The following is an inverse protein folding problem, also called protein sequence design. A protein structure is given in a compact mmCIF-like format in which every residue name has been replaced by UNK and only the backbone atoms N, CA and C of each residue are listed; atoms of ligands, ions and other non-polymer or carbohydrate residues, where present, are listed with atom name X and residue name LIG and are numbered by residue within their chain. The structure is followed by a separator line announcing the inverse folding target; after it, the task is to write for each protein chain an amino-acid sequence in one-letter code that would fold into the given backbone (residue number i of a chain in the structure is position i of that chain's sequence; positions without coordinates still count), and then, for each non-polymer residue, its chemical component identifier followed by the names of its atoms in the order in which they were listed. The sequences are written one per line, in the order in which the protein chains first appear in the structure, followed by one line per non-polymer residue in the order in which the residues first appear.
data_IF_847140409844
#
_entry.id   IF_847140409844
#
_cell.length_a   1.000
_cell.length_b   1.000
_cell.length_c   1.000
_cell.angle_alpha   90.00
_cell.angle_beta   90.00
_cell.angle_gamma   90.00
#
_symmetry.space_group_name_H-M   'P 1'
#
loop_
_entity.id
_entity.type
_entity.pdbx_description
1 polymer ?
#
# COMPACT_ATOMS: atom_id res chain seq x y z
N UNK A 1 32.33 -59.37 -35.45
CA UNK A 1 31.26 -58.79 -35.94
C UNK A 1 30.34 -59.53 -35.05
N UNK A 2 29.39 -58.85 -34.27
CA UNK A 2 28.18 -59.20 -33.36
C UNK A 2 28.62 -59.83 -31.91
N UNK A 3 28.46 -59.35 -31.16
CA UNK A 3 28.01 -59.26 -29.70
C UNK A 3 27.19 -59.07 -28.89
N UNK A 4 25.92 -59.95 -28.49
CA UNK A 4 24.23 -59.39 -27.59
C UNK A 4 24.09 -60.30 -26.96
N UNK A 5 23.88 -59.75 -25.55
CA UNK A 5 23.11 -60.79 -24.93
C UNK A 5 24.12 -61.16 -23.75
N UNK A 6 23.82 -61.05 -22.44
CA UNK A 6 22.84 -61.25 -21.67
C UNK A 6 22.94 -60.19 -20.28
N UNK A 7 21.71 -60.12 -19.80
CA UNK A 7 21.12 -59.33 -18.56
C UNK A 7 21.53 -60.46 -17.23
N UNK A 8 21.99 -59.74 -16.39
CA UNK A 8 22.19 -60.28 -15.30
C UNK A 8 21.07 -59.24 -14.29
N UNK A 9 20.28 -59.53 -13.42
CA UNK A 9 19.48 -58.93 -12.81
C UNK A 9 20.49 -59.29 -11.07
N UNK A 10 20.93 -57.95 -10.75
CA UNK A 10 21.26 -58.15 -9.02
C UNK A 10 20.42 -57.12 -8.41
N UNK A 11 19.68 -57.93 -7.50
CA UNK A 11 18.77 -56.54 -6.47
C UNK A 11 19.83 -56.08 -5.51
N UNK A 12 18.87 -54.83 -5.33
CA UNK A 12 20.35 -53.71 -4.24
C UNK A 12 19.34 -53.33 -3.50
N UNK A 13 18.83 -53.82 -2.11
CA UNK A 13 18.18 -53.91 -1.12
C UNK A 13 17.71 -52.24 -0.69
N UNK A 14 16.42 -52.02 0.08
CA UNK A 14 16.03 -50.58 0.24
C UNK A 14 17.16 -50.11 1.20
N UNK A 15 17.62 -49.07 1.33
CA UNK A 15 17.71 -48.24 2.54
C UNK A 15 16.76 -47.08 3.02
N UNK A 16 16.17 -47.31 4.06
CA UNK A 16 15.26 -45.87 4.11
C UNK A 16 16.16 -44.84 4.48
N UNK A 17 16.60 -43.87 4.13
CA UNK A 17 17.85 -42.75 5.07
C UNK A 17 16.45 -41.75 5.33
N UNK A 18 16.14 -41.84 6.97
CA UNK A 18 15.40 -40.59 7.38
C UNK A 18 16.02 -39.36 7.00
N UNK A 19 15.23 -38.52 6.90
CA UNK A 19 15.11 -36.98 6.76
C UNK A 19 16.57 -36.33 8.04
N UNK A 20 17.38 -35.91 6.77
CA UNK A 20 17.94 -34.20 7.26
C UNK A 20 17.85 -33.43 6.72
N UNK A 21 17.34 -32.29 7.28
CA UNK A 21 17.37 -30.90 6.87
C UNK A 21 18.53 -30.64 6.58
N UNK A 22 18.39 -30.46 4.79
CA UNK A 22 19.46 -29.08 4.31
C UNK A 22 19.05 -28.16 4.71
N UNK A 23 19.68 -27.23 5.78
CA UNK A 23 19.26 -25.76 6.11
C UNK A 23 20.07 -25.26 5.11
N UNK A 24 19.52 -24.96 3.87
CA UNK A 24 19.98 -24.02 2.68
C UNK A 24 20.53 -23.10 3.14
N UNK A 25 21.25 -22.43 3.77
CA UNK A 25 21.94 -21.26 3.73
C UNK A 25 22.04 -20.57 2.79
N UNK A 26 21.21 -20.04 2.42
CA UNK A 26 21.85 -18.76 1.35
C UNK A 26 22.35 -17.49 2.16
N UNK A 27 23.83 -17.71 1.36
CA UNK A 27 24.17 -16.79 1.41
C UNK A 27 23.95 -15.92 0.89
N UNK A 28 22.94 -15.24 1.14
CA UNK A 28 22.72 -13.63 0.30
C UNK A 28 23.86 -12.73 0.46
N UNK A 29 24.30 -12.60 -0.55
CA UNK A 29 25.30 -11.69 -0.95
C UNK A 29 24.99 -10.22 -0.37
N UNK A 30 25.74 -9.41 0.31
CA UNK A 30 24.64 -7.86 1.08
C UNK A 30 24.40 -7.19 -0.54
N UNK A 31 23.21 -7.23 -0.87
CA UNK A 31 22.05 -6.42 -2.15
C UNK A 31 23.10 -5.18 -1.08
N UNK A 32 23.90 -4.20 -1.95
CA UNK A 32 24.12 -2.84 -1.68
C UNK A 32 22.91 -2.09 -1.83
N UNK A 33 22.48 -1.45 -0.50
CA UNK A 33 21.21 -0.80 -0.11
C UNK A 33 21.46 0.42 -1.03
N UNK A 34 20.40 0.12 -1.97
CA UNK A 34 20.00 1.68 -3.09
C UNK A 34 19.07 2.27 -2.54
N UNK A 35 20.05 3.27 -1.84
CA UNK A 35 19.69 4.40 -1.42
C UNK A 35 19.00 5.28 -2.24
N UNK A 36 17.85 5.85 -2.05
CA UNK A 36 17.18 6.86 -3.35
C UNK A 36 18.20 8.32 -2.79
N UNK A 37 18.54 9.04 -3.85
CA UNK A 37 19.10 10.02 -3.77
C UNK A 37 17.97 11.37 -3.83
N UNK A 38 17.72 12.40 -3.25
CA UNK A 38 17.03 13.03 -2.74
C UNK A 38 16.91 14.65 -3.85
N UNK A 39 16.41 15.04 -4.08
CA UNK A 39 16.03 16.74 -4.07
C UNK A 39 16.78 17.52 -3.22
N UNK A 40 16.77 18.75 -3.69
CA UNK A 40 17.28 19.86 -2.83
C UNK A 40 16.65 20.97 -3.23
N UNK A 41 16.03 21.91 -1.95
CA UNK A 41 15.33 23.47 -2.66
C UNK A 41 15.97 24.22 -2.02
N UNK A 42 16.22 25.55 -2.04
CA UNK A 42 16.60 26.24 -1.47
C UNK A 42 15.19 27.06 -0.89
N UNK A 43 13.79 27.38 -1.18
CA UNK A 43 12.80 27.54 -0.50
C UNK A 43 12.14 26.73 0.00
N UNK A 44 12.33 25.92 0.33
CA UNK A 44 11.64 24.58 0.63
C UNK A 44 12.65 23.22 1.27
N UNK A 45 13.50 23.78 2.42
CA UNK A 45 14.60 22.74 2.67
C UNK A 45 14.37 21.04 3.22
N UNK A 46 13.14 21.71 3.72
CA UNK A 46 12.39 20.30 4.63
C UNK A 46 11.93 19.38 2.95
N UNK A 47 11.72 19.59 2.13
CA UNK A 47 11.30 18.78 0.95
C UNK A 47 12.35 17.83 0.58
N UNK A 48 13.02 16.89 0.46
CA UNK A 48 13.18 16.13 -0.32
C UNK A 48 12.42 14.65 -0.48
N UNK A 49 12.00 15.19 -1.76
CA UNK A 49 11.27 14.14 -2.58
C UNK A 49 12.39 12.91 -3.10
N UNK A 50 12.25 11.82 -3.46
CA UNK A 50 13.13 10.99 -4.30
C UNK A 50 13.71 11.75 -5.84
N UNK A 51 14.58 11.48 -5.96
CA UNK A 51 14.88 11.64 -7.88
C UNK A 51 14.32 10.68 -8.58
N UNK A 52 13.39 10.86 -9.22
CA UNK A 52 12.51 9.98 -10.43
C UNK A 52 13.14 9.83 -11.76
N UNK A 53 14.13 8.91 -11.93
CA UNK A 53 14.55 8.80 -13.34
C UNK A 53 13.54 8.32 -14.02
N UNK A 54 13.19 8.76 -15.32
CA UNK A 54 12.00 7.98 -16.13
C UNK A 54 13.15 7.31 -17.33
N UNK A 55 12.78 6.00 -17.33
CA UNK A 55 13.16 5.42 -18.75
C UNK A 55 12.40 5.04 -19.88
N UNK A 56 12.92 5.01 -21.22
CA UNK A 56 12.12 4.74 -22.22
C UNK A 56 12.53 3.05 -22.61
N UNK A 57 11.39 2.59 -23.29
CA UNK A 57 11.78 1.13 -23.89
C UNK A 57 11.18 1.17 -24.87
N UNK A 58 11.70 0.17 -25.75
CA UNK A 58 11.44 0.10 -27.51
C UNK A 58 9.77 -0.57 -27.06
N UNK A 59 9.54 -0.95 -26.31
CA UNK A 59 7.81 -1.30 -25.92
C UNK A 59 7.21 -0.13 -25.13
N UNK A 60 7.53 0.37 -24.70
CA UNK A 60 7.32 1.42 -24.12
C UNK A 60 6.31 2.83 -24.73
N UNK A 61 4.93 3.46 -24.31
CA UNK A 61 4.54 4.68 -24.98
C UNK A 61 5.42 5.57 -25.41
N UNK A 62 5.27 5.93 -26.66
CA UNK A 62 5.91 7.12 -27.63
C UNK A 62 4.78 8.11 -27.13
N UNK A 63 4.10 8.66 -26.25
CA UNK A 63 3.17 9.83 -25.92
C UNK A 63 4.33 10.96 -25.72
N UNK A 64 3.62 12.07 -26.06
CA UNK A 64 3.84 13.05 -25.79
C UNK A 64 4.30 13.35 -24.56
N UNK A 65 5.13 13.37 -23.71
CA UNK A 65 5.33 14.02 -22.22
C UNK A 65 4.92 15.62 -21.71
N UNK A 66 4.68 16.09 -23.08
CA UNK A 66 4.51 17.61 -22.57
C UNK A 66 2.74 17.41 -22.00
N UNK A 67 3.15 18.09 -20.50
CA UNK A 67 2.03 18.65 -19.69
C UNK A 67 1.23 16.83 -19.17
N UNK A 68 2.03 15.71 -19.27
CA UNK A 68 2.01 14.23 -18.60
C UNK A 68 2.20 14.56 -17.23
N UNK A 69 1.70 14.01 -16.33
CA UNK A 69 2.19 14.18 -14.53
C UNK A 69 1.44 12.66 -14.49
N UNK A 70 2.62 12.58 -13.30
CA UNK A 70 2.27 10.80 -12.38
C UNK A 70 2.61 11.49 -11.38
N UNK A 71 1.44 10.48 -10.67
CA UNK A 71 1.04 10.62 -9.06
C UNK A 71 1.70 9.45 -8.59
N UNK A 72 2.98 9.86 -7.61
CA UNK A 72 3.10 9.13 -7.04
C UNK A 72 3.29 9.08 -5.33
N UNK A 73 3.45 7.86 -4.68
CA UNK A 73 3.49 7.70 -3.32
C UNK A 73 4.85 7.36 -3.12
N UNK A 74 6.24 7.65 -3.06
CA UNK A 74 7.86 7.27 -2.75
C UNK A 74 7.21 6.66 -1.08
N UNK A 75 7.69 5.30 -0.93
CA UNK A 75 7.98 4.57 0.33
C UNK A 75 9.61 4.57 0.33
N UNK A 76 10.06 4.80 1.79
CA UNK A 76 10.87 4.96 2.75
C UNK A 76 10.73 4.02 3.89
N UNK A 77 11.24 2.54 3.38
CA UNK A 77 10.64 1.80 4.37
C UNK A 77 12.21 1.40 5.62
N UNK A 78 12.80 2.00 5.39
CA UNK A 78 14.42 2.44 6.27
C UNK A 78 14.69 3.79 6.66
N UNK A 79 13.65 4.43 6.65
CA UNK A 79 14.32 5.64 6.28
C UNK A 79 15.55 6.71 6.06
N UNK A 80 15.83 6.04 4.53
CA UNK A 80 16.93 6.39 4.15
C UNK A 80 16.58 8.31 3.78
N UNK A 81 17.89 8.54 2.95
CA UNK A 81 17.88 10.20 2.13
C UNK A 81 16.65 10.95 1.91
N UNK A 82 16.18 9.86 1.19
CA UNK A 82 14.79 10.44 0.70
C UNK A 82 13.22 10.68 1.07
N UNK A 83 12.34 11.74 0.98
CA UNK A 83 11.16 11.57 1.85
C UNK A 83 10.17 10.69 1.33
N UNK A 84 9.71 9.97 2.07
CA UNK A 84 8.36 9.24 1.65
C UNK A 84 7.29 10.18 1.35
N UNK A 85 6.06 10.06 0.83
CA UNK A 85 5.00 10.92 1.10
C UNK A 85 4.41 10.97 -0.59
N UNK A 86 3.31 11.78 -0.60
CA UNK A 86 2.46 12.19 -2.05
C UNK A 86 3.26 13.37 -2.84
N UNK A 87 3.69 12.60 -4.07
CA UNK A 87 4.11 13.26 -5.37
C UNK A 87 3.47 13.24 -6.41
N UNK A 88 3.61 14.75 -7.06
CA UNK A 88 3.08 14.85 -8.42
C UNK A 88 4.70 15.12 -9.06
N UNK A 89 4.66 14.45 -10.56
CA UNK A 89 5.77 14.79 -10.87
C UNK A 89 5.74 15.03 -12.58
N UNK A 90 6.16 15.89 -13.36
CA UNK A 90 5.99 16.10 -14.26
C UNK A 90 6.68 14.86 -15.50
N UNK A 91 6.48 15.23 -16.88
CA UNK A 91 6.82 14.26 -18.05
C UNK A 91 8.31 14.10 -18.01
N UNK A 92 9.40 14.58 -17.13
CA UNK A 92 10.65 14.04 -16.73
C UNK A 92 11.37 13.93 -15.90
N UNK A 93 9.97 13.29 -14.51
CA UNK A 93 10.56 13.30 -12.86
C UNK A 93 10.54 13.99 -12.52
N UNK A 94 10.61 15.35 -13.03
CA UNK A 94 10.90 16.70 -11.51
C UNK A 94 9.55 16.81 -11.00
N UNK A 95 10.02 16.98 -9.70
CA UNK A 95 8.81 17.19 -8.66
C UNK A 95 7.91 18.35 -9.08
N UNK A 96 6.47 18.76 -9.42
CA UNK A 96 5.55 19.63 -9.37
C UNK A 96 5.29 20.02 -8.09
N UNK A 97 4.32 19.08 -7.04
CA UNK A 97 4.22 19.01 -5.74
C UNK A 97 4.62 17.71 -5.23
N UNK A 98 5.09 18.33 -3.86
CA UNK A 98 5.21 17.03 -2.53
C UNK A 98 4.45 17.37 -1.40
N UNK A 99 3.80 16.58 -1.10
CA UNK A 99 3.27 16.62 0.06
C UNK A 99 4.19 16.48 1.33
N UNK A 100 4.55 17.50 2.60
CA UNK A 100 5.06 17.16 3.67
C UNK A 100 4.69 16.10 4.68
N UNK A 101 4.59 15.05 4.44
CA UNK A 101 4.05 14.02 5.33
C UNK A 101 4.82 13.60 6.34
N UNK A 102 5.59 14.41 6.84
CA UNK A 102 6.64 14.00 7.74
C UNK A 102 7.52 12.45 7.71
N UNK A 103 7.61 11.42 8.59
CA UNK A 103 7.67 10.37 9.23
C UNK A 103 5.90 9.31 8.58
N UNK A 104 4.95 9.88 7.98
CA UNK A 104 4.03 9.27 8.32
C UNK A 104 4.40 8.93 6.36
N UNK A 105 3.25 7.52 5.88
CA UNK A 105 2.98 7.41 4.84
C UNK A 105 2.08 7.89 4.06
N UNK A 106 1.80 7.88 2.56
CA UNK A 106 1.00 8.93 2.09
C UNK A 106 0.70 7.36 0.57
N UNK A 107 -0.82 7.17 0.63
CA UNK A 107 -1.44 6.50 -0.10
C UNK A 107 -2.67 7.00 -0.99
N UNK A 108 -2.87 6.21 -2.18
CA UNK A 108 -3.70 6.41 -2.61
C UNK A 108 -4.13 8.20 -3.52
N UNK A 109 -3.22 8.73 -3.64
CA UNK A 109 -2.86 10.64 -4.38
C UNK A 109 -3.59 9.96 -5.48
N UNK A 110 -4.47 10.64 -6.14
CA UNK A 110 -5.18 11.27 -7.24
C UNK A 110 -6.38 12.35 -7.09
N UNK A 111 -6.57 12.43 -8.13
CA UNK A 111 -7.41 13.73 -8.29
C UNK A 111 -9.88 12.91 -7.89
N UNK A 112 -10.15 13.35 -7.29
CA UNK A 112 -11.24 13.50 -7.52
C UNK A 112 -12.88 14.27 -7.32
N UNK A 113 -13.73 14.45 -7.51
CA UNK A 113 -14.63 14.71 -7.16
C UNK A 113 -14.81 15.42 -5.89
N UNK A 114 -15.36 17.01 -5.71
CA UNK A 114 -16.40 16.85 -4.11
C UNK A 114 -16.71 18.18 -4.59
N UNK A 115 -18.38 18.16 -4.47
CA UNK A 115 -19.56 19.35 -4.67
C UNK A 115 -19.14 19.91 -5.78
N UNK A 116 -18.75 19.23 -6.98
CA UNK A 116 -18.75 19.71 -8.15
C UNK A 116 -17.69 19.87 -8.49
N UNK A 117 -16.12 20.23 -7.88
CA UNK A 117 -14.75 21.06 -7.82
C UNK A 117 -14.23 19.66 -7.98
N UNK A 118 -12.86 19.66 -9.12
CA UNK A 118 -11.81 18.87 -8.88
C UNK A 118 -11.07 18.76 -7.20
N UNK A 119 -11.31 18.31 -6.59
CA UNK A 119 -9.63 17.78 -5.47
C UNK A 119 -8.70 17.02 -5.75
N UNK A 120 -7.72 16.84 -5.24
CA UNK A 120 -6.50 16.17 -4.69
C UNK A 120 -7.04 15.85 -3.32
N UNK A 121 -6.65 14.08 -3.50
CA UNK A 121 -6.77 13.48 -1.92
C UNK A 121 -5.58 12.30 -2.46
N UNK A 122 -5.47 12.67 -0.89
CA UNK A 122 -4.25 11.43 -0.49
C UNK A 122 -4.21 11.13 0.64
N UNK A 123 -4.13 10.10 1.13
CA UNK A 123 -4.46 9.14 2.09
C UNK A 123 -2.84 9.09 2.96
N UNK A 124 -2.84 9.61 4.79
CA UNK A 124 -1.97 9.83 5.54
C UNK A 124 -1.81 9.24 6.84
N UNK A 125 -0.72 8.38 7.17
CA UNK A 125 -0.77 7.68 8.75
C UNK A 125 0.45 6.77 8.11
N UNK A 126 0.44 5.92 9.41
CA UNK A 126 1.09 4.81 9.46
C UNK A 126 0.33 3.31 8.98
N UNK A 127 1.36 3.48 7.84
CA UNK A 127 1.16 1.50 7.26
C UNK A 127 1.99 0.36 7.88
N UNK A 128 1.27 -0.67 7.86
CA UNK A 128 1.81 -1.94 7.94
C UNK A 128 1.21 -3.37 7.95
N UNK A 129 0.60 -4.01 8.20
CA UNK A 129 -0.20 -4.76 7.61
C UNK A 129 -1.69 -4.33 7.01
N UNK A 130 -2.22 -2.94 7.62
CA UNK A 130 -3.48 -2.25 7.30
C UNK A 130 -2.84 -0.90 7.58
N UNK A 131 -3.53 -0.02 6.63
CA UNK A 131 -3.32 1.07 7.62
C UNK A 131 -4.04 2.04 8.63
N UNK A 132 -3.38 2.92 9.22
CA UNK A 132 -3.48 3.55 10.15
C UNK A 132 -4.15 4.99 10.29
N UNK A 133 -5.12 5.95 9.61
CA UNK A 133 -4.99 7.55 8.68
C UNK A 133 -6.07 7.88 8.64
N UNK A 134 -6.07 8.97 7.86
CA UNK A 134 -6.49 9.80 7.55
C UNK A 134 -6.82 9.82 5.93
N UNK A 135 -7.67 10.60 5.50
CA UNK A 135 -7.68 10.99 4.27
C UNK A 135 -7.55 12.40 4.37
N UNK A 136 -6.43 13.03 3.70
CA UNK A 136 -6.41 14.72 3.07
C UNK A 136 -7.08 15.47 2.02
N UNK A 137 -8.40 16.28 1.52
CA UNK A 137 -8.34 17.00 0.67
C UNK A 137 -7.98 18.28 0.29
N UNK A 138 -7.24 18.70 -0.81
CA UNK A 138 -7.10 19.75 -1.22
C UNK A 138 -7.67 20.27 -2.60
N UNK A 139 -7.73 21.70 -2.23
CA UNK A 139 -8.80 22.03 -3.22
C UNK A 139 -7.17 22.21 -4.46
N UNK A 140 -7.85 22.89 -5.71
CA UNK A 140 -6.60 23.62 -7.06
C UNK A 140 -6.16 24.72 -6.29
N UNK A 141 -5.59 25.18 -5.58
CA UNK A 141 -4.88 25.70 -4.64
C UNK A 141 -3.89 25.02 -3.98
N UNK A 142 -3.99 23.75 -3.79
CA UNK A 142 -3.26 22.66 -2.89
C UNK A 142 -3.14 22.95 -1.49
N UNK A 143 -4.84 23.63 -1.13
CA UNK A 143 -4.95 23.78 -0.03
C UNK A 143 -5.61 22.92 1.17
N UNK A 144 -5.19 22.24 1.98
CA UNK A 144 -6.35 21.70 3.07
C UNK A 144 -7.68 22.23 3.08
N UNK A 145 -8.73 21.68 2.15
CA UNK A 145 -10.37 22.17 3.13
C UNK A 145 -10.98 21.56 3.84
N UNK A 146 -10.44 19.75 3.72
CA UNK A 146 -11.14 18.71 4.76
C UNK A 146 -10.21 17.74 4.97
N UNK A 147 -10.05 16.87 5.94
CA UNK A 147 -9.52 15.81 6.02
C UNK A 147 -10.90 14.82 7.43
N UNK A 148 -10.97 13.68 6.71
CA UNK A 148 -11.51 12.76 6.88
C UNK A 148 -11.01 11.04 7.67
N UNK A 149 -12.27 10.51 8.54
CA UNK A 149 -11.53 9.03 8.64
C UNK A 149 -12.46 8.85 9.40
N UNK A 150 -12.54 7.60 9.81
CA UNK A 150 -13.42 6.34 10.15
C UNK A 150 -13.74 7.30 11.52
N UNK A 151 -15.17 6.94 12.23
CA UNK A 151 -16.02 7.32 13.35
C UNK A 151 -16.15 6.08 13.93
N UNK A 152 -16.85 6.39 15.08
CA UNK A 152 -17.14 5.62 16.27
C UNK A 152 -18.14 4.80 15.67
N UNK A 153 -17.73 2.92 15.82
CA UNK A 153 -17.11 2.56 17.23
C UNK A 153 -15.56 2.50 17.03
N UNK A 154 -14.98 2.15 15.63
CA UNK A 154 -13.91 2.43 15.28
C UNK A 154 -13.12 3.57 15.76
N UNK A 155 -13.47 4.37 15.48
CA UNK A 155 -12.88 5.81 15.98
C UNK A 155 -11.90 6.43 14.73
N UNK A 156 -11.56 7.63 15.09
CA UNK A 156 -10.85 8.34 13.70
C UNK A 156 -9.69 8.06 14.03
N UNK A 157 -8.74 8.11 12.74
CA UNK A 157 -7.29 7.35 12.58
C UNK A 157 -7.29 6.49 12.18
N UNK A 158 -8.06 5.74 12.01
CA UNK A 158 -8.09 3.66 11.81
C UNK A 158 -8.59 3.53 10.43
N UNK A 159 -8.96 4.55 9.03
CA UNK A 159 -9.03 4.93 7.87
C UNK A 159 -8.17 3.36 7.49
N UNK A 160 -7.99 2.53 6.32
CA UNK A 160 -6.84 2.11 6.17
C UNK A 160 -6.67 2.34 4.49
N UNK A 161 -5.02 2.41 4.34
CA UNK A 161 -4.43 3.18 3.27
C UNK A 161 -5.30 2.86 1.67
N UNK A 162 -6.09 1.51 1.34
CA UNK A 162 -6.84 0.90 -0.43
C UNK A 162 -7.48 1.48 -0.71
N UNK A 163 -8.42 2.30 0.04
CA UNK A 163 -9.43 2.94 -0.54
C UNK A 163 -10.05 4.16 -0.15
N UNK A 164 -10.27 5.47 -0.65
CA UNK A 164 -10.95 6.91 -0.11
C UNK A 164 -11.39 7.07 -1.61
N UNK A 165 -12.38 6.31 -1.45
CA UNK A 165 -13.50 6.81 -2.75
C UNK A 165 -14.77 8.25 -2.40
N UNK A 166 -14.64 9.21 -2.84
CA UNK A 166 -15.46 10.28 -2.84
C UNK A 166 -16.87 9.55 -3.69
N UNK A 167 -17.71 9.96 -3.14
CA UNK A 167 -19.32 9.56 -3.42
C UNK A 167 -20.24 11.02 -4.22
N UNK A 168 -20.70 10.94 -4.95
CA UNK A 168 -22.05 11.82 -5.48
C UNK A 168 -22.51 12.67 -4.40
N UNK A 169 -22.99 12.28 -3.14
CA UNK A 169 -23.23 12.72 -2.15
C UNK A 169 -22.51 13.59 -1.07
N UNK A 170 -21.41 13.30 -1.61
CA UNK A 170 -20.13 14.48 -0.46
C UNK A 170 -19.91 13.99 0.23
N UNK A 171 -20.03 12.09 0.87
CA UNK A 171 -19.37 11.35 1.57
C UNK A 171 -18.69 10.82 1.03
N UNK A 172 -17.76 9.88 1.97
CA UNK A 172 -16.46 9.26 1.23
C UNK A 172 -16.44 7.82 2.18
N UNK A 173 -16.31 7.20 1.30
CA UNK A 173 -16.35 5.33 1.22
C UNK A 173 -14.27 4.79 2.29
N UNK A 174 -14.70 4.41 3.57
CA UNK A 174 -13.18 4.18 4.04
C UNK A 174 -13.41 2.60 4.45
N UNK A 175 -12.24 1.95 3.82
CA UNK A 175 -11.96 0.96 4.96
C UNK A 175 -11.70 0.86 6.26
N UNK A 176 -11.43 0.08 7.04
CA UNK A 176 -10.86 -0.11 8.01
C UNK A 176 -10.74 -1.50 8.35
N UNK A 177 -10.01 -1.75 9.54
CA UNK A 177 -9.57 -3.34 10.40
C UNK A 177 -9.58 -3.08 11.44
N UNK A 178 -10.63 -4.25 11.73
CA UNK A 178 -10.90 -4.01 13.45
C UNK A 178 -10.69 -5.41 13.86
N UNK A 179 -9.55 -5.81 14.88
CA UNK A 179 -9.53 -6.87 15.43
C UNK A 179 -10.61 -7.50 16.60
N UNK A 180 -11.51 -8.06 16.14
CA UNK A 180 -12.35 -8.71 16.92
C UNK A 180 -12.92 -10.39 17.28
N UNK A 181 -12.92 -10.94 18.02
CA UNK A 181 -13.19 -12.40 18.95
C UNK A 181 -13.74 -13.05 18.00
N UNK A 182 -13.49 -14.17 17.58
CA UNK A 182 -14.82 -15.45 16.94
C UNK A 182 -14.14 -16.51 17.12
N UNK A 183 -15.05 -17.17 17.52
CA UNK A 183 -15.21 -19.11 17.52
C UNK A 183 -14.52 -19.74 15.95
N UNK A 184 -12.98 -20.04 16.36
CA UNK A 184 -12.08 -20.55 15.03
C UNK A 184 -12.57 -21.71 14.30
N UNK A 185 -13.17 -22.81 15.40
CA UNK A 185 -12.78 -23.81 15.51
C UNK A 185 -13.63 -24.90 13.83
N UNK A 186 -14.68 -24.16 13.02
CA UNK A 186 -15.02 -24.80 12.37
C UNK A 186 -13.43 -24.40 10.97
N UNK A 187 -12.62 -23.61 11.08
CA UNK A 187 -11.06 -23.50 10.43
C UNK A 187 -10.05 -24.48 11.42
N UNK A 188 -10.65 -24.78 12.26
CA UNK A 188 -9.40 -25.98 13.03
C UNK A 188 -9.20 -25.20 13.92
N UNK A 189 -9.20 -23.86 14.08
CA UNK A 189 -8.53 -22.54 15.58
C UNK A 189 -8.99 -22.94 17.40
N UNK A 190 -9.00 -21.99 17.60
CA UNK A 190 -9.46 -22.25 18.76
C UNK A 190 -10.72 -21.46 18.97
N UNK A 191 -11.68 -22.37 20.04
CA UNK A 191 -13.04 -21.66 19.88
C UNK A 191 -12.76 -20.07 20.54
N UNK A 192 -12.07 -19.45 21.08
CA UNK A 192 -11.73 -18.19 21.60
C UNK A 192 -10.33 -17.54 20.96
N UNK A 193 -10.96 -17.38 19.86
CA UNK A 193 -9.78 -16.53 18.77
C UNK A 193 -10.44 -15.48 18.20
N UNK A 194 -9.45 -14.77 17.65
CA UNK A 194 -9.52 -13.47 17.26
C UNK A 194 -9.80 -14.04 15.66
N UNK A 195 -10.04 -12.64 14.79
CA UNK A 195 -10.07 -12.34 13.54
C UNK A 195 -9.95 -10.86 13.15
N UNK A 196 -8.92 -10.71 12.25
CA UNK A 196 -8.91 -9.34 11.31
C UNK A 196 -10.38 -8.93 10.02
N UNK A 197 -11.13 -8.39 11.22
CA UNK A 197 -12.45 -8.30 10.39
C UNK A 197 -12.14 -6.90 9.82
N UNK A 198 -12.68 -6.97 8.87
CA UNK A 198 -12.93 -5.84 7.06
C UNK A 198 -14.19 -5.62 7.44
N UNK A 199 -13.95 -3.97 7.63
CA UNK A 199 -15.26 -2.95 7.54
C UNK A 199 -15.53 -1.67 6.44
N UNK A 200 -16.08 -0.91 6.26
CA UNK A 200 -16.62 -0.47 5.36
C UNK A 200 -17.14 0.76 6.24
N UNK A 201 -17.26 2.01 6.12
CA UNK A 201 -17.97 3.19 6.45
C UNK A 201 -18.00 3.62 5.34
N UNK A 202 -18.91 4.35 5.43
CA UNK A 202 -19.15 5.95 4.85
C UNK A 202 -19.68 7.37 5.45
N UNK A 203 -18.58 7.95 5.34
CA UNK A 203 -18.27 9.29 6.24
C UNK A 203 -18.98 10.62 5.53
N UNK A 204 -19.94 11.19 6.16
CA UNK A 204 -20.40 12.46 5.89
C UNK A 204 -18.81 13.43 5.50
N UNK A 205 -18.42 13.77 4.32
CA UNK A 205 -16.72 14.77 4.62
C UNK A 205 -16.82 15.95 5.03
N UNK A 206 -18.28 16.83 5.38
CA UNK A 206 -18.17 18.15 6.03
C UNK A 206 -18.23 18.00 7.65
N UNK A 207 -18.67 17.14 7.66
CA UNK A 207 -19.33 16.58 9.32
C UNK A 207 -18.36 15.59 10.37
N UNK A 208 -17.88 14.47 9.61
CA UNK A 208 -17.25 13.29 10.25
C UNK A 208 -17.94 12.43 10.14
N UNK A 209 -19.57 12.60 10.25
CA UNK A 209 -20.60 11.71 10.31
C UNK A 209 -20.28 10.38 9.99
N UNK A 210 -20.22 9.36 10.77
CA UNK A 210 -20.84 7.95 9.85
C UNK A 210 -22.17 7.50 9.88
N UNK A 211 -22.61 7.91 8.31
CA UNK A 211 -23.89 7.35 7.77
C UNK A 211 -23.90 6.43 7.18
N UNK A 212 -23.08 5.12 7.42
CA UNK A 212 -23.02 3.90 6.88
C UNK A 212 -22.32 2.64 7.90
N UNK A 213 -21.99 1.49 8.37
CA UNK A 213 -21.11 0.99 8.67
C UNK A 213 -21.63 -0.34 8.12
N UNK A 214 -20.22 -1.36 7.49
CA UNK A 214 -20.82 -2.52 6.88
C UNK A 214 -19.78 -3.07 7.58
N UNK A 215 -19.87 -4.41 8.26
CA UNK A 215 -18.37 -5.68 9.63
C UNK A 215 -18.71 -6.64 8.59
N UNK A 216 -17.51 -7.26 8.53
CA UNK A 216 -17.54 -8.32 7.71
C UNK A 216 -18.12 -9.65 8.29
N UNK A 217 -18.04 -9.87 9.28
CA UNK A 217 -18.58 -10.99 9.95
C UNK A 217 -20.25 -10.71 10.01
N UNK A 218 -20.98 -10.17 10.09
CA UNK A 218 -22.28 -9.98 9.91
C UNK A 218 -22.70 -10.88 8.69
N UNK A 219 -21.29 -10.88 7.94
CA UNK A 219 -22.19 -11.54 6.52
C UNK A 219 -21.26 -12.83 6.28
N UNK A 220 -20.14 -12.88 6.31
CA UNK A 220 -19.34 -13.38 6.33
C UNK A 220 -18.90 -14.88 7.84
N UNK A 221 -19.08 -15.67 7.59
CA UNK A 221 -19.06 -16.74 8.13
C UNK A 221 -17.21 -17.05 8.34
N UNK A 222 -16.65 -17.62 9.48
CA UNK A 222 -15.08 -17.75 9.81
C UNK A 222 -15.00 -19.29 9.45
#
# INVERSE_FOLDING_TARGET
MVSRRTLAVVGVAGALALGGCAAQTSTQEPSEEVTAEPWSFVSRPDLTPPIVTVTTSERGATLDRDGMYAFLGPKDLDQGSAMQGAAIVDGDGDPVWVANTGDDSAFDLRVQEYQGEPVLTYWVGQSGFHGRGEVIILDDTYTEIARVSTGEPIGAGNADMHETTITEDGTMLLLAYVTAPADLTEVGGPRNGYVLEGHVQEVDIATGEVLFEWASLDEVPV
#
